data_IF_336910684145
#
_entry.id   IF_336910684145
#
_cell.length_a   1.000
_cell.length_b   1.000
_cell.length_c   1.000
_cell.angle_alpha   90.00
_cell.angle_beta   90.00
_cell.angle_gamma   90.00
#
_symmetry.space_group_name_H-M   'P 1'
#
loop_
_entity.id
_entity.type
_entity.pdbx_description
1 polymer ?
#
# COMPACT_ATOMS: atom_id res chain seq x y z
N UNK A 1 24.07 -49.78 -61.64
CA UNK A 1 24.00 -51.05 -61.80
C UNK A 1 23.78 -50.57 -60.10
N UNK A 2 22.60 -50.47 -59.79
CA UNK A 2 21.44 -51.56 -59.73
C UNK A 2 21.41 -52.71 -58.52
N UNK A 3 20.68 -52.50 -57.69
CA UNK A 3 19.11 -52.70 -57.83
C UNK A 3 18.53 -52.89 -56.34
N UNK A 4 17.86 -51.83 -55.79
CA UNK A 4 16.74 -51.89 -54.57
C UNK A 4 16.67 -53.48 -54.00
N UNK A 5 16.49 -53.67 -52.79
CA UNK A 5 15.82 -54.11 -51.84
C UNK A 5 15.26 -52.97 -50.94
N UNK A 6 13.58 -52.91 -51.57
CA UNK A 6 12.54 -52.14 -50.93
C UNK A 6 12.03 -52.77 -49.65
N UNK A 7 11.82 -52.39 -48.39
CA UNK A 7 11.32 -52.24 -47.02
C UNK A 7 9.85 -51.92 -46.78
N UNK A 8 9.24 -51.89 -46.59
CA UNK A 8 7.48 -51.02 -46.71
C UNK A 8 7.39 -50.12 -45.79
N UNK A 9 6.38 -49.26 -45.69
CA UNK A 9 5.76 -48.05 -45.23
C UNK A 9 5.23 -48.99 -44.05
N UNK A 10 5.52 -48.53 -42.65
CA UNK A 10 4.40 -48.17 -42.00
C UNK A 10 3.83 -46.82 -41.72
N UNK A 11 2.79 -46.46 -41.80
CA UNK A 11 2.25 -45.54 -41.86
C UNK A 11 1.21 -45.35 -40.28
N UNK A 12 2.05 -44.83 -39.51
CA UNK A 12 1.55 -44.89 -38.07
C UNK A 12 1.47 -43.46 -37.93
N UNK A 13 -0.13 -43.18 -38.51
CA UNK A 13 -1.37 -41.62 -37.81
C UNK A 13 -0.64 -41.12 -36.89
N UNK A 14 -0.38 -39.34 -36.84
CA UNK A 14 -0.21 -38.61 -35.29
C UNK A 14 -1.30 -38.96 -34.72
N UNK A 15 -1.37 -39.10 -33.43
CA UNK A 15 -2.24 -38.32 -32.11
C UNK A 15 -1.13 -37.48 -31.39
N UNK A 16 -0.74 -36.49 -31.69
CA UNK A 16 0.00 -35.88 -30.50
C UNK A 16 -1.23 -35.83 -29.41
N UNK A 17 -0.92 -36.64 -28.12
CA UNK A 17 -1.53 -36.23 -26.89
C UNK A 17 -1.59 -35.06 -26.39
N UNK A 18 -2.92 -34.49 -26.29
CA UNK A 18 -2.42 -33.14 -25.67
C UNK A 18 -2.10 -33.11 -24.28
N UNK A 19 -1.32 -32.32 -23.73
CA UNK A 19 -0.88 -32.35 -22.39
C UNK A 19 -1.56 -32.96 -21.39
N UNK A 20 -1.94 -33.86 -21.40
CA UNK A 20 -2.87 -34.35 -20.01
C UNK A 20 -2.00 -33.84 -18.49
N UNK A 21 -2.92 -33.08 -17.62
CA UNK A 21 -2.36 -32.62 -16.52
C UNK A 21 -1.87 -34.11 -15.48
N UNK A 22 0.04 -34.10 -15.39
CA UNK A 22 0.16 -35.35 -14.45
C UNK A 22 -0.08 -34.71 -12.88
N UNK A 23 -0.71 -35.72 -12.39
CA UNK A 23 -0.72 -35.54 -11.00
C UNK A 23 0.18 -34.94 -10.41
N UNK A 24 1.91 -35.33 -10.98
CA UNK A 24 2.79 -34.53 -10.34
C UNK A 24 3.25 -33.23 -10.58
N UNK A 25 2.62 -32.80 -11.61
CA UNK A 25 2.79 -31.43 -11.78
C UNK A 25 1.86 -30.88 -10.70
N UNK A 26 0.49 -30.75 -9.72
CA UNK A 26 -0.01 -30.79 -9.03
C UNK A 26 0.84 -30.47 -7.73
N UNK A 27 1.59 -31.45 -7.34
CA UNK A 27 2.32 -31.69 -6.60
C UNK A 27 3.52 -30.95 -6.16
N UNK A 28 4.44 -30.92 -7.66
CA UNK A 28 5.22 -29.44 -7.64
C UNK A 28 4.78 -28.18 -7.45
N UNK A 29 3.15 -28.26 -8.12
CA UNK A 29 2.77 -26.74 -8.09
C UNK A 29 2.33 -26.58 -6.39
N UNK A 30 2.04 -27.36 -5.74
CA UNK A 30 1.93 -26.81 -4.47
C UNK A 30 3.17 -27.14 -3.55
N UNK A 31 4.22 -27.33 -3.80
CA UNK A 31 5.37 -27.34 -3.07
C UNK A 31 6.09 -26.42 -3.46
N UNK A 32 6.33 -25.61 -4.83
CA UNK A 32 6.80 -24.79 -5.17
C UNK A 32 5.98 -23.91 -4.68
N UNK A 33 4.99 -23.51 -4.07
CA UNK A 33 3.89 -22.28 -3.68
C UNK A 33 4.44 -22.55 -1.88
N UNK A 34 4.78 -23.55 -1.35
CA UNK A 34 5.34 -23.70 -0.14
C UNK A 34 7.09 -23.35 0.27
N UNK A 35 7.45 -22.79 -1.12
CA UNK A 35 8.81 -22.53 -0.99
C UNK A 35 9.24 -21.69 -1.86
N UNK A 36 8.17 -20.38 -1.85
CA UNK A 36 8.56 -19.25 -1.97
C UNK A 36 8.76 -18.22 -0.74
N UNK A 37 9.53 -17.33 -0.97
CA UNK A 37 10.35 -16.66 0.46
C UNK A 37 8.48 -15.73 0.26
N UNK A 38 8.06 -15.19 1.69
CA UNK A 38 7.19 -14.78 2.21
C UNK A 38 7.16 -13.43 1.55
N UNK A 39 8.11 -12.94 1.05
CA UNK A 39 7.69 -11.49 0.35
C UNK A 39 7.25 -11.76 -1.01
N UNK A 40 7.60 -13.12 -1.47
CA UNK A 40 7.24 -13.32 -2.97
C UNK A 40 5.63 -13.22 -2.83
N UNK A 41 4.89 -13.96 -1.40
CA UNK A 41 3.60 -14.28 -1.58
C UNK A 41 2.74 -13.08 -1.20
N UNK A 42 3.46 -12.18 -0.42
CA UNK A 42 2.90 -10.76 0.00
C UNK A 42 2.77 -10.06 -1.57
N UNK A 43 3.66 -9.84 -2.15
CA UNK A 43 3.98 -9.25 -3.18
C UNK A 43 2.78 -9.60 -4.46
N UNK A 44 2.73 -10.72 -4.63
CA UNK A 44 1.80 -11.92 -5.14
C UNK A 44 0.33 -11.06 -4.98
N UNK A 45 0.19 -11.23 -3.48
CA UNK A 45 -1.03 -11.19 -2.96
C UNK A 45 -1.59 -9.95 -3.38
N UNK A 46 -0.48 -8.74 -2.73
CA UNK A 46 -0.62 -7.10 -3.20
C UNK A 46 -0.78 -6.67 -4.79
N UNK A 47 -0.02 -7.45 -5.35
CA UNK A 47 -0.27 -7.14 -7.21
C UNK A 47 -1.89 -7.45 -7.53
N UNK A 48 -2.31 -8.87 -6.99
CA UNK A 48 -3.86 -8.71 -6.94
C UNK A 48 -4.56 -7.40 -6.80
N UNK A 49 -4.74 -7.39 -5.84
CA UNK A 49 -5.31 -6.29 -4.92
C UNK A 49 -5.02 -5.10 -5.50
N UNK A 50 -4.29 -4.71 -6.09
CA UNK A 50 -3.91 -3.42 -6.57
C UNK A 50 -4.29 -3.65 -8.46
N UNK A 51 -4.14 -4.48 -8.98
CA UNK A 51 -5.14 -5.04 -10.29
C UNK A 51 -6.54 -4.93 -10.17
N UNK A 52 -7.01 -5.55 -9.17
CA UNK A 52 -8.33 -5.54 -8.71
C UNK A 52 -8.91 -4.03 -8.57
N UNK A 53 -8.38 -3.69 -7.85
CA UNK A 53 -8.87 -2.04 -7.41
C UNK A 53 -8.73 -0.78 -8.38
N UNK A 54 -7.61 -1.53 -9.89
CA UNK A 54 -8.15 -0.54 -11.13
C UNK A 54 -8.68 -1.20 -11.68
N UNK A 55 -8.94 -2.75 -11.87
CA UNK A 55 -10.36 -3.46 -12.46
C UNK A 55 -11.51 -2.50 -12.28
N UNK A 56 -12.31 -2.14 -10.73
CA UNK A 56 -12.91 -1.82 -10.29
C UNK A 56 -12.80 0.00 -10.35
N UNK A 57 -11.95 0.77 -10.83
CA UNK A 57 -11.62 1.96 -10.85
C UNK A 57 -11.91 2.12 -9.48
N UNK A 58 -11.50 2.05 -8.65
CA UNK A 58 -11.66 2.28 -7.40
C UNK A 58 -10.16 2.76 -6.51
N UNK A 59 -9.88 3.92 -6.56
CA UNK A 59 -8.64 4.39 -5.90
C UNK A 59 -8.69 4.06 -4.01
N UNK A 60 -7.67 3.16 -3.96
CA UNK A 60 -7.44 3.38 -2.38
C UNK A 60 -7.39 4.38 -1.39
N UNK A 61 -7.68 5.77 -1.81
CA UNK A 61 -7.82 7.33 -0.69
C UNK A 61 -9.34 7.12 -1.17
N UNK A 62 -10.23 6.49 -1.98
CA UNK A 62 -11.42 6.73 -1.18
C UNK A 62 -11.89 5.73 -0.52
N UNK A 63 -11.64 4.25 -0.63
CA UNK A 63 -11.64 3.60 0.83
C UNK A 63 -10.78 4.00 1.88
N UNK A 64 -9.95 4.80 2.00
CA UNK A 64 -9.75 4.73 3.39
C UNK A 64 -11.17 5.98 4.05
N UNK A 65 -11.27 7.17 3.03
CA UNK A 65 -11.95 7.92 3.01
C UNK A 65 -13.75 7.57 3.37
N UNK A 66 -14.28 6.00 2.81
CA UNK A 66 -15.28 5.59 3.43
C UNK A 66 -14.88 4.94 4.28
N UNK A 67 -14.18 4.29 4.89
CA UNK A 67 -13.63 3.88 5.97
C UNK A 67 -13.88 4.65 6.88
N UNK A 68 -13.34 5.77 6.99
CA UNK A 68 -13.28 7.04 8.13
C UNK A 68 -14.90 7.16 8.42
N UNK A 69 -15.63 7.68 7.25
CA UNK A 69 -17.00 8.25 6.90
C UNK A 69 -18.02 6.86 7.96
N UNK A 70 -17.34 5.89 7.33
CA UNK A 70 -18.34 4.89 8.26
C UNK A 70 -17.96 4.60 9.89
N UNK A 71 -16.32 4.60 10.51
CA UNK A 71 -15.92 5.42 11.49
C UNK A 71 -16.62 6.71 12.57
N UNK A 72 -16.78 7.69 11.98
CA UNK A 72 -17.42 8.78 11.75
C UNK A 72 -18.74 8.62 12.14
N UNK A 73 -19.82 7.71 11.29
CA UNK A 73 -21.18 7.69 11.14
C UNK A 73 -21.02 6.87 12.53
N UNK A 74 -20.61 5.97 13.17
CA UNK A 74 -20.77 4.60 14.14
C UNK A 74 -20.08 5.80 15.67
N UNK A 75 -19.46 6.34 15.58
CA UNK A 75 -19.27 7.34 16.55
C UNK A 75 -20.24 8.63 16.87
N UNK A 76 -21.07 8.81 15.67
CA UNK A 76 -21.73 10.07 16.12
C UNK A 76 -23.19 9.66 16.60
N UNK A 77 -23.43 8.30 16.32
CA UNK A 77 -24.42 7.20 16.79
C UNK A 77 -24.14 7.00 18.51
N UNK A 78 -23.40 6.65 18.88
CA UNK A 78 -22.94 6.33 19.27
C UNK A 78 -22.61 7.40 20.93
N UNK A 79 -21.75 8.73 20.33
CA UNK A 79 -22.32 9.96 20.95
C UNK A 79 -23.73 10.26 21.28
N UNK A 80 -24.18 10.08 20.51
CA UNK A 80 -26.06 10.42 20.43
C UNK A 80 -26.70 9.87 21.56
N UNK A 81 -26.07 7.96 21.44
CA UNK A 81 -26.62 7.50 22.79
C UNK A 81 -25.97 7.59 23.64
N UNK A 82 -25.05 8.37 24.29
CA UNK A 82 -24.41 8.21 25.40
C UNK A 82 -24.14 9.66 25.96
N UNK A 83 -25.75 10.21 26.60
CA UNK A 83 -25.90 11.18 27.13
C UNK A 83 -26.53 11.08 28.49
N UNK A 84 -25.53 10.78 29.32
CA UNK A 84 -25.05 10.39 31.16
C UNK A 84 -24.23 10.25 32.03
N UNK A 85 -24.26 10.53 32.77
CA UNK A 85 -22.91 10.61 33.72
C UNK A 85 -22.61 9.15 33.99
N UNK A 86 -22.98 7.55 33.63
CA UNK A 86 -22.68 6.51 33.61
C UNK A 86 -22.25 6.30 32.55
N UNK A 87 -21.97 6.48 31.58
CA UNK A 87 -22.05 6.72 30.14
C UNK A 87 -20.51 7.36 29.80
N UNK A 88 -20.33 8.00 30.08
CA UNK A 88 -18.68 9.13 30.49
C UNK A 88 -17.75 8.96 29.83
N UNK A 89 -16.92 7.31 29.69
CA UNK A 89 -16.20 7.00 29.01
C UNK A 89 -16.47 6.80 27.75
N UNK A 90 -17.56 5.94 27.17
CA UNK A 90 -18.34 6.13 26.19
C UNK A 90 -18.28 7.42 25.46
N UNK A 91 -18.67 8.33 25.87
CA UNK A 91 -18.61 9.80 25.00
C UNK A 91 -17.15 10.30 24.96
N UNK A 92 -16.42 10.22 25.68
CA UNK A 92 -15.13 10.67 25.67
C UNK A 92 -14.30 9.62 24.22
N UNK A 93 -14.55 8.62 24.00
CA UNK A 93 -14.22 7.33 23.11
C UNK A 93 -14.83 7.88 22.25
N UNK A 94 -16.07 8.34 22.20
CA UNK A 94 -16.80 8.45 20.76
C UNK A 94 -16.08 10.25 20.31
N UNK A 95 -16.03 11.20 20.74
CA UNK A 95 -15.43 12.40 20.92
C UNK A 95 -14.30 12.00 20.31
N UNK A 96 -13.18 11.26 20.87
CA UNK A 96 -11.89 11.00 19.85
C UNK A 96 -12.13 10.31 18.92
N UNK A 97 -12.84 9.17 18.27
CA UNK A 97 -13.40 8.78 17.29
C UNK A 97 -13.96 9.58 16.13
N UNK A 98 -14.16 10.34 16.81
CA UNK A 98 -14.99 11.83 15.71
C UNK A 98 -13.52 12.44 15.53
N UNK A 99 -13.18 13.11 16.09
CA UNK A 99 -11.96 13.70 15.53
C UNK A 99 -11.19 13.05 14.77
N UNK A 100 -10.76 12.15 15.42
CA UNK A 100 -9.55 11.24 14.46
C UNK A 100 -10.12 11.03 13.26
N UNK A 101 -11.83 10.01 13.41
CA UNK A 101 -11.91 10.05 11.86
C UNK A 101 -12.49 10.95 10.82
N UNK A 102 -12.48 11.95 11.41
CA UNK A 102 -12.82 12.82 10.72
C UNK A 102 -11.17 13.62 10.51
N UNK A 103 -10.59 13.83 10.87
CA UNK A 103 -8.97 13.94 10.66
C UNK A 103 -8.11 13.31 9.33
N UNK A 104 -8.85 11.96 9.40
CA UNK A 104 -8.52 10.45 8.34
C UNK A 104 -9.08 11.51 6.71
N UNK A 105 -10.55 11.34 7.21
CA UNK A 105 -11.25 11.62 6.25
C UNK A 105 -11.22 13.35 5.42
N UNK A 106 -10.76 13.95 6.00
CA UNK A 106 -9.77 15.15 5.45
C UNK A 106 -8.77 14.85 4.85
N UNK A 107 -7.44 13.91 5.15
CA UNK A 107 -6.63 13.84 4.36
C UNK A 107 -7.04 13.10 3.09
N UNK A 108 -8.10 12.01 2.95
CA UNK A 108 -8.03 10.92 1.90
C UNK A 108 -9.32 12.14 1.28
N UNK A 109 -10.19 12.64 1.71
CA UNK A 109 -11.33 13.62 0.74
C UNK A 109 -10.79 13.27 -0.84
N UNK A 110 -11.60 12.41 -1.58
CA UNK A 110 -11.59 12.42 -2.95
C UNK A 110 -11.30 14.36 -4.05
N UNK A 111 -10.55 14.23 -4.34
CA UNK A 111 -9.99 15.25 -5.24
C UNK A 111 -9.37 16.15 -4.38
N UNK A 112 -9.18 17.73 -4.71
CA UNK A 112 -8.48 18.37 -4.08
C UNK A 112 -9.25 20.25 -4.00
N UNK A 113 -10.17 19.88 -3.00
CA UNK A 113 -11.12 21.26 -2.88
C UNK A 113 -10.03 22.07 -1.88
N UNK A 114 -10.03 23.37 -2.49
CA UNK A 114 -8.98 24.35 -1.60
C UNK A 114 -9.53 24.57 -0.50
N UNK A 115 -10.32 24.12 0.50
CA UNK A 115 -10.17 24.62 1.78
C UNK A 115 -9.66 23.54 2.51
N UNK A 116 -9.82 22.11 1.84
CA UNK A 116 -8.76 20.74 2.56
C UNK A 116 -7.74 21.02 2.47
N UNK A 117 -6.76 21.79 1.72
CA UNK A 117 -5.22 22.09 1.34
C UNK A 117 -4.92 22.21 2.81
N UNK A 118 -5.83 23.23 2.97
CA UNK A 118 -5.00 24.16 4.45
C UNK A 118 -4.66 23.16 5.57
N UNK A 119 -6.17 22.15 5.87
CA UNK A 119 -5.98 21.38 6.75
C UNK A 119 -5.15 20.12 6.65
N UNK A 120 -4.96 19.35 5.33
CA UNK A 120 -3.82 18.43 5.41
C UNK A 120 -2.91 19.19 5.75
N UNK A 121 -2.10 20.38 4.88
CA UNK A 121 -1.01 20.65 5.11
C UNK A 121 -0.89 20.90 6.56
N UNK A 122 -1.69 21.44 7.93
CA UNK A 122 -1.97 21.43 9.63
C UNK A 122 -1.59 19.65 10.04
N UNK A 123 -1.93 19.06 9.42
CA UNK A 123 -2.36 17.71 9.31
C UNK A 123 -0.57 17.05 9.39
N UNK A 124 -0.42 17.17 8.13
CA UNK A 124 0.75 16.58 7.63
C UNK A 124 1.98 17.28 8.70
N UNK A 125 2.13 18.22 9.00
CA UNK A 125 3.17 19.37 9.98
C UNK A 125 2.92 18.39 11.18
N UNK A 126 1.86 18.00 11.91
CA UNK A 126 1.78 17.54 12.84
C UNK A 126 1.89 15.88 13.33
N UNK A 127 1.02 15.19 12.54
CA UNK A 127 0.93 13.81 12.71
C UNK A 127 1.72 13.39 11.08
N UNK A 128 3.10 13.27 11.28
CA UNK A 128 3.98 12.24 10.32
C UNK A 128 3.23 11.11 9.84
N UNK A 129 3.65 10.31 11.11
CA UNK A 129 2.94 8.99 11.00
C UNK A 129 1.82 8.65 9.95
N UNK A 130 0.73 9.44 10.10
CA UNK A 130 -0.68 9.96 9.30
C UNK A 130 -0.62 10.01 7.61
N UNK A 131 0.98 10.32 7.48
CA UNK A 131 1.30 10.87 6.19
C UNK A 131 1.69 9.66 5.68
N UNK A 132 2.41 8.56 6.37
CA UNK A 132 2.60 7.56 5.73
C UNK A 132 1.56 6.53 5.71
N UNK A 133 1.44 5.82 4.33
CA UNK A 133 0.48 4.61 3.89
C UNK A 133 0.48 3.36 4.96
N UNK A 134 1.83 3.03 5.28
CA UNK A 134 1.45 1.82 6.50
C UNK A 134 0.87 2.86 7.91
N UNK A 135 1.41 3.77 8.32
CA UNK A 135 1.27 4.67 9.57
C UNK A 135 -0.20 4.94 9.56
N UNK A 136 -1.28 4.97 8.59
CA UNK A 136 -2.68 5.30 7.85
C UNK A 136 -3.51 4.61 8.14
N UNK A 137 -2.79 3.07 7.60
CA UNK A 137 -3.55 1.76 7.90
C UNK A 137 -3.51 1.19 9.07
N UNK A 138 -2.41 1.52 9.77
CA UNK A 138 -2.68 0.72 11.27
C UNK A 138 -3.57 1.84 11.95
N UNK A 139 -3.64 3.01 11.90
CA UNK A 139 -4.36 3.96 12.53
C UNK A 139 -6.04 3.63 12.21
N UNK A 140 -6.19 3.27 11.06
CA UNK A 140 -7.71 2.84 10.74
C UNK A 140 -8.34 1.47 11.31
N UNK A 141 -7.33 0.85 11.59
CA UNK A 141 -7.29 -0.74 12.31
C UNK A 141 -7.50 -0.25 13.92
N UNK A 142 -6.92 0.73 14.13
CA UNK A 142 -6.78 0.95 15.40
C UNK A 142 -8.24 1.70 16.04
N UNK A 143 -8.83 2.80 14.77
CA UNK A 143 -9.86 3.13 15.12
C UNK A 143 -11.11 2.40 14.81
N UNK A 144 -10.90 1.46 14.13
CA UNK A 144 -11.66 0.23 13.62
C UNK A 144 -12.10 -1.01 14.98
N UNK A 145 -10.85 -1.08 16.09
CA UNK A 145 -11.41 -2.00 16.97
C UNK A 145 -12.11 -0.84 18.04
N UNK A 146 -11.31 0.11 18.25
CA UNK A 146 -12.11 1.13 18.82
C UNK A 146 -13.31 1.56 19.15
N UNK A 147 -13.42 1.84 17.80
CA UNK A 147 -15.15 1.76 17.37
C UNK A 147 -16.29 0.87 17.61
N UNK A 148 -15.70 -0.44 17.76
CA UNK A 148 -16.20 -2.05 17.67
C UNK A 148 -16.34 -2.03 19.22
N UNK A 149 -15.76 -1.53 20.10
CA UNK A 149 -15.05 -1.82 21.40
C UNK A 149 -16.16 -1.04 22.10
N UNK A 150 -16.00 0.56 21.88
CA UNK A 150 -17.17 1.70 22.16
C UNK A 150 -18.85 1.48 22.13
N UNK A 151 -18.58 0.54 21.22
CA UNK A 151 -19.93 0.03 20.28
C UNK A 151 -20.82 -0.99 21.24
N UNK A 152 -20.05 -2.32 21.55
CA UNK A 152 -20.23 -3.04 22.35
C UNK A 152 -20.58 -2.72 23.83
N UNK A 153 -19.58 -2.15 24.06
CA UNK A 153 -19.68 -1.34 25.53
C UNK A 153 -21.13 -1.03 26.09
N UNK A 154 -21.59 -0.14 25.05
CA UNK A 154 -22.88 0.82 25.28
C UNK A 154 -23.94 0.03 25.89
N UNK A 155 -24.61 0.14 26.91
CA UNK A 155 -25.50 -0.89 27.73
C UNK A 155 -26.78 -0.62 27.03
N UNK A 156 -27.02 0.08 26.07
CA UNK A 156 -28.54 -0.33 25.12
C UNK A 156 -28.30 0.39 23.98
N UNK A 157 -28.42 -0.72 23.16
CA UNK A 157 -27.98 -0.99 21.88
C UNK A 157 -28.65 -1.76 21.00
N UNK A 158 -29.57 -1.34 19.70
CA UNK A 158 -30.41 -2.46 19.13
C UNK A 158 -29.35 -3.50 18.43
N UNK A 159 -30.15 -4.51 18.09
CA UNK A 159 -29.29 -5.91 17.57
C UNK A 159 -29.03 -5.24 16.22
N UNK A 160 -29.75 -4.28 15.61
CA UNK A 160 -29.63 -3.50 14.04
C UNK A 160 -28.51 -3.07 13.78
N UNK A 161 -28.38 -1.98 15.13
CA UNK A 161 -26.93 -0.97 15.29
C UNK A 161 -26.10 -1.97 15.48
N UNK A 162 -26.12 -2.77 16.52
CA UNK A 162 -24.80 -3.79 16.66
C UNK A 162 -24.53 -4.75 14.81
N UNK A 163 -25.63 -5.16 14.41
CA UNK A 163 -25.15 -5.57 12.89
C UNK A 163 -24.43 -4.73 12.02
N UNK A 164 -24.85 -3.48 11.94
CA UNK A 164 -24.21 -2.20 10.87
C UNK A 164 -22.83 -1.80 11.73
N UNK A 165 -22.88 -2.08 12.82
CA UNK A 165 -21.46 -1.69 13.19
C UNK A 165 -20.22 -2.47 13.20
N UNK A 166 -20.58 -3.77 12.80
CA UNK A 166 -20.04 -4.68 13.11
C UNK A 166 -19.64 -5.00 11.25
N UNK A 167 -20.75 -4.95 10.50
CA UNK A 167 -20.09 -4.70 9.60
C UNK A 167 -19.33 -3.46 8.59
N UNK A 168 -19.39 -2.33 9.53
CA UNK A 168 -18.69 -0.92 9.15
C UNK A 168 -17.64 -1.62 9.28
N UNK A 169 -17.13 -2.00 10.72
CA UNK A 169 -15.59 -2.32 11.18
C UNK A 169 -15.12 -3.61 10.29
N UNK A 170 -16.09 -4.25 10.13
CA UNK A 170 -15.18 -5.81 9.15
C UNK A 170 -14.56 -4.98 7.49
N UNK A 171 -15.24 -3.91 7.36
CA UNK A 171 -15.06 -3.36 6.38
C UNK A 171 -14.10 -2.03 6.65
N UNK A 172 -13.86 -1.75 7.46
CA UNK A 172 -12.86 -0.71 7.72
C UNK A 172 -11.41 -1.56 8.24
N UNK A 173 -11.42 -2.64 8.86
CA UNK A 173 -10.57 -3.32 8.66
C UNK A 173 -10.06 -4.71 7.56
N UNK A 174 -10.92 -4.50 6.78
CA UNK A 174 -10.71 -5.04 5.28
C UNK A 174 -9.97 -3.88 4.40
N UNK A 175 -10.17 -2.60 4.46
CA UNK A 175 -9.30 -1.24 4.18
C UNK A 175 -8.42 -1.42 4.40
N UNK A 176 -8.12 -1.18 5.84
CA UNK A 176 -6.43 -1.12 6.76
C UNK A 176 -5.68 -2.25 6.04
N UNK A 177 -6.42 -3.83 5.79
CA UNK A 177 -5.39 -4.55 5.79
C UNK A 177 -4.96 -5.01 4.10
N UNK A 178 -6.06 -4.19 3.04
CA UNK A 178 -5.47 -3.71 1.94
C UNK A 178 -4.71 -2.97 1.93
N UNK A 179 -4.86 -1.67 2.59
CA UNK A 179 -3.98 -0.69 2.59
C UNK A 179 -2.22 -1.06 2.70
N UNK A 180 -2.42 -1.97 4.09
CA UNK A 180 -1.19 -2.51 4.70
C UNK A 180 -0.41 -3.09 3.53
N UNK A 181 -1.09 -4.26 3.00
CA UNK A 181 -0.35 -5.08 1.90
C UNK A 181 0.33 -4.25 0.68
N UNK A 182 -0.69 -3.41 0.11
CA UNK A 182 -0.07 -2.76 -0.65
C UNK A 182 0.91 -2.02 -0.22
N UNK A 183 1.44 -1.09 1.47
CA UNK A 183 2.26 -0.09 1.49
C UNK A 183 3.42 -1.40 2.33
N UNK A 184 3.54 -2.39 2.14
CA UNK A 184 4.83 -3.25 2.54
C UNK A 184 5.24 -3.91 0.59
N UNK A 185 4.00 -4.37 -0.44
CA UNK A 185 5.03 -4.61 -1.52
C UNK A 185 5.86 -3.34 -1.71
N UNK A 186 4.94 -1.80 -1.82
CA UNK A 186 5.94 -0.88 -2.35
C UNK A 186 7.17 -0.26 -1.55
N UNK A 187 7.18 -0.69 -0.23
CA UNK A 187 7.80 -0.76 0.84
C UNK A 187 9.47 -1.98 0.18
N UNK A 188 9.17 -3.07 -0.19
CA UNK A 188 10.04 -4.12 -0.61
C UNK A 188 10.56 -3.85 -1.53
N UNK A 189 9.72 -3.02 -2.68
CA UNK A 189 10.01 -2.37 -4.12
C UNK A 189 10.73 -1.39 -4.22
N UNK A 190 10.66 -0.48 -3.24
CA UNK A 190 11.64 0.44 -2.88
C UNK A 190 12.69 0.13 -2.74
N UNK A 191 12.95 -0.46 -1.69
CA UNK A 191 14.60 -1.28 -0.91
C UNK A 191 14.73 -2.40 -2.19
N UNK A 192 14.03 -3.35 -3.36
CA UNK A 192 14.79 -3.39 -4.32
C UNK A 192 15.65 -2.75 -5.17
N UNK A 193 15.28 -1.70 -5.54
CA UNK A 193 15.64 -0.67 -5.97
C UNK A 193 16.82 0.20 -5.26
N UNK A 194 16.42 0.17 -3.76
CA UNK A 194 17.89 0.70 -2.70
C UNK A 194 19.12 -0.49 -3.00
N UNK A 195 18.83 -1.73 -3.37
CA UNK A 195 19.84 -2.66 -3.25
C UNK A 195 20.50 -2.84 -4.44
N UNK A 196 20.11 -2.73 -5.92
CA UNK A 196 20.59 -2.41 -6.81
C UNK A 196 21.17 -1.08 -6.88
N UNK A 197 20.62 -0.23 -7.13
CA UNK A 197 21.53 0.97 -6.57
C UNK A 197 22.69 1.40 -5.88
N UNK A 198 22.70 0.49 -5.20
CA UNK A 198 23.78 0.01 -4.10
C UNK A 198 25.05 -0.86 -4.58
N UNK A 199 24.40 -1.64 -5.40
CA UNK A 199 25.66 -2.77 -5.95
C UNK A 199 26.14 -2.05 -6.86
N UNK A 200 25.20 -1.39 -7.97
CA UNK A 200 25.57 -0.50 -8.80
C UNK A 200 26.91 0.64 -9.01
N UNK A 201 26.28 1.22 -7.42
CA UNK A 201 27.80 2.73 -7.20
C UNK A 201 28.55 2.46 -6.43
N UNK A 202 28.65 1.00 -6.07
CA UNK A 202 29.74 0.44 -4.98
C UNK A 202 30.03 1.16 -3.88
N UNK A 203 29.42 1.82 -3.40
CA UNK A 203 29.60 3.06 -2.42
C UNK A 203 29.53 4.57 -2.47
N UNK A 204 30.00 4.67 -3.75
CA UNK A 204 29.69 6.60 -4.31
C UNK A 204 28.14 6.75 -4.45
N UNK A 205 27.34 6.52 -3.52
CA UNK A 205 26.04 6.77 -3.49
C UNK A 205 25.92 8.60 -3.75
N UNK A 206 26.90 9.07 -3.35
CA UNK A 206 26.49 11.12 -3.37
C UNK A 206 26.81 11.50 -4.96
N UNK A 207 27.72 10.60 -5.43
CA UNK A 207 28.27 10.82 -7.19
C UNK A 207 26.68 10.37 -7.46
N UNK A 208 26.55 9.76 -7.58
CA UNK A 208 25.22 8.99 -8.18
C UNK A 208 24.20 10.13 -7.90
N UNK A 209 23.83 10.59 -6.84
CA UNK A 209 23.03 11.97 -6.18
C UNK A 209 23.14 13.01 -7.14
N UNK A 210 24.26 13.39 -7.71
CA UNK A 210 24.92 14.77 -8.17
C UNK A 210 24.97 14.40 -9.80
N UNK A 211 24.77 13.04 -10.02
CA UNK A 211 24.94 12.77 -11.36
C UNK A 211 23.22 13.16 -12.35
N UNK A 212 22.14 12.55 -10.83
CA UNK A 212 20.69 13.33 -11.69
C UNK A 212 20.27 14.13 -11.09
N UNK A 213 20.55 14.81 -9.80
CA UNK A 213 19.99 16.25 -8.95
C UNK A 213 20.21 17.12 -10.24
N UNK A 214 19.72 17.56 -11.11
CA UNK A 214 20.53 18.65 -12.48
C UNK A 214 19.74 19.69 -12.24
N UNK A 215 18.37 19.47 -11.57
CA UNK A 215 17.44 20.49 -12.19
C UNK A 215 17.40 21.81 -11.21
N UNK A 216 17.54 21.83 -9.98
CA UNK A 216 17.87 22.97 -9.26
C UNK A 216 18.74 22.42 -7.76
N UNK A 217 19.62 22.76 -7.67
CA UNK A 217 21.04 22.29 -6.93
C UNK A 217 20.35 22.78 -5.64
N UNK A 218 19.56 23.62 -5.13
CA UNK A 218 19.39 24.55 -4.35
C UNK A 218 17.92 23.79 -3.36
N UNK A 219 17.07 23.34 -4.39
CA UNK A 219 15.98 22.46 -4.00
C UNK A 219 16.22 20.93 -4.09
N UNK A 220 17.20 20.31 -4.33
CA UNK A 220 17.62 19.16 -4.59
C UNK A 220 16.49 18.17 -5.67
N UNK A 221 16.68 16.85 -5.60
CA UNK A 221 16.20 15.91 -6.59
C UNK A 221 14.61 15.87 -7.21
N UNK A 222 14.41 16.26 -7.71
CA UNK A 222 13.07 16.15 -8.17
C UNK A 222 12.11 15.07 -8.64
N UNK A 223 10.99 14.55 -8.40
CA UNK A 223 10.05 13.67 -8.65
C UNK A 223 10.97 12.71 -10.18
N UNK A 224 10.78 13.46 -11.06
CA UNK A 224 11.41 12.84 -12.40
C UNK A 224 12.70 12.42 -12.11
N UNK A 225 13.75 13.34 -12.31
CA UNK A 225 14.91 12.63 -11.62
C UNK A 225 15.06 11.63 -11.11
N UNK A 226 14.57 11.88 -10.21
CA UNK A 226 14.31 10.28 -9.10
C UNK A 226 13.78 8.98 -9.73
N UNK A 227 12.90 9.32 -10.67
CA UNK A 227 12.07 8.29 -11.42
C UNK A 227 13.02 7.44 -12.40
N UNK A 228 13.72 8.57 -13.30
CA UNK A 228 14.83 8.31 -14.18
C UNK A 228 15.97 7.73 -13.59
N UNK A 229 16.77 8.28 -12.53
CA UNK A 229 18.18 7.38 -11.70
C UNK A 229 17.22 5.88 -11.62
N UNK A 230 15.85 5.74 -10.97
CA UNK A 230 15.64 4.07 -10.71
C UNK A 230 15.19 3.51 -12.16
N UNK A 231 15.40 4.05 -13.21
CA UNK A 231 14.86 3.65 -14.26
C UNK A 231 16.26 3.43 -14.64
N UNK A 232 17.07 3.95 -14.79
CA UNK A 232 18.10 3.88 -15.24
C UNK A 232 18.99 3.07 -15.14
N UNK A 233 19.10 2.58 -13.17
CA UNK A 233 19.83 1.57 -12.62
C UNK A 233 18.99 0.43 -12.42
N UNK A 234 18.29 0.20 -13.00
CA UNK A 234 17.21 -1.12 -13.21
C UNK A 234 17.04 -1.66 -14.51
N UNK A 235 17.87 -1.10 -15.49
CA UNK A 235 17.47 -1.19 -17.25
C UNK A 235 15.72 -1.05 -17.21
N UNK A 236 15.16 -0.04 -16.76
CA UNK A 236 13.56 0.17 -17.01
C UNK A 236 12.38 -0.95 -16.48
N UNK A 237 13.46 -1.75 -15.46
CA UNK A 237 12.48 -2.82 -14.92
C UNK A 237 11.53 -2.38 -13.65
N UNK A 238 12.03 -1.14 -12.89
CA UNK A 238 11.55 -0.40 -11.78
C UNK A 238 11.30 1.10 -12.41
N UNK A 239 9.75 1.17 -12.63
CA UNK A 239 9.49 2.72 -13.21
C UNK A 239 8.51 2.70 -12.02
N UNK A 240 8.21 3.87 -11.69
CA UNK A 240 7.29 4.24 -10.40
C UNK A 240 6.30 5.08 -11.32
N UNK A 241 4.83 5.00 -11.02
CA UNK A 241 3.92 5.95 -10.83
C UNK A 241 4.27 7.14 -10.12
N UNK A 242 3.46 8.18 -10.89
CA UNK A 242 3.69 9.31 -10.21
C UNK A 242 2.69 9.64 -8.62
N UNK A 243 2.02 8.64 -8.62
CA UNK A 243 0.93 8.90 -6.92
C UNK A 243 1.97 7.59 -6.40
N UNK A 244 2.51 6.59 -7.06
CA UNK A 244 3.69 5.85 -6.38
C UNK A 244 5.08 7.04 -5.76
N UNK A 245 5.30 8.06 -6.21
CA UNK A 245 6.75 8.77 -6.11
C UNK A 245 6.00 9.86 -5.01
N UNK A 246 4.57 10.17 -5.05
CA UNK A 246 4.30 10.95 -4.55
C UNK A 246 4.54 9.97 -2.87
N UNK A 247 3.93 8.67 -2.49
CA UNK A 247 3.95 8.23 -1.34
C UNK A 247 5.37 7.70 -1.27
N UNK A 248 6.44 7.85 -2.18
CA UNK A 248 7.92 7.65 -1.35
C UNK A 248 8.30 8.59 -1.01
N UNK A 249 8.03 9.91 -1.83
CA UNK A 249 8.67 11.47 -1.47
C UNK A 249 7.87 11.74 0.03
N UNK A 250 6.43 11.32 0.21
CA UNK A 250 6.16 11.87 1.69
C UNK A 250 6.90 10.91 2.69
N UNK A 251 7.97 10.05 2.32
CA UNK A 251 8.73 9.53 3.12
C UNK A 251 10.00 9.88 3.37
N UNK A 252 10.58 10.04 2.36
CA UNK A 252 11.46 10.44 2.34
C UNK A 252 12.44 11.61 2.55
N UNK A 253 11.38 12.94 2.01
CA UNK A 253 11.25 14.33 1.80
C UNK A 253 10.89 14.28 3.31
N UNK A 254 11.81 15.06 4.05
CA UNK A 254 11.92 15.28 5.44
C UNK A 254 10.90 16.69 6.16
N UNK A 255 11.35 17.64 4.57
CA UNK A 255 10.69 18.88 4.97
C UNK A 255 9.77 18.95 4.07
N UNK A 256 9.11 18.07 3.55
CA UNK A 256 8.17 18.30 2.64
C UNK A 256 8.03 19.38 1.60
N UNK A 257 8.96 19.60 1.30
CA UNK A 257 9.72 20.35 -0.12
C UNK A 257 9.03 19.99 -1.50
N UNK A 258 8.88 18.28 -2.06
CA UNK A 258 8.57 17.95 -2.97
C UNK A 258 10.09 17.57 -3.69
N UNK A 259 11.06 17.35 -2.56
CA UNK A 259 12.22 17.21 -3.15
C UNK A 259 13.05 16.44 -1.84
N UNK A 260 14.52 15.62 -2.60
CA UNK A 260 14.88 14.95 -1.55
C UNK A 260 16.35 15.60 -1.51
N UNK A 261 17.13 16.28 -0.38
CA UNK A 261 18.21 16.43 -0.68
C UNK A 261 19.46 15.59 -0.53
N UNK A 262 20.58 15.96 -0.67
CA UNK A 262 21.83 15.02 -0.64
C UNK A 262 22.28 13.97 0.82
N UNK A 263 21.13 14.49 1.93
CA UNK A 263 21.64 14.32 3.06
C UNK A 263 20.39 13.04 2.99
N UNK A 264 19.07 13.63 2.82
CA UNK A 264 18.11 12.83 2.70
C UNK A 264 18.51 11.69 2.24
N UNK A 265 18.88 11.89 1.01
CA UNK A 265 18.95 10.45 -0.24
C UNK A 265 20.45 9.32 0.64
N UNK A 266 21.19 9.74 1.26
CA UNK A 266 22.24 9.35 1.73
C UNK A 266 21.48 8.60 3.14
N UNK A 267 20.86 9.36 3.63
CA UNK A 267 20.36 8.66 5.01
C UNK A 267 19.55 7.38 4.07
N UNK A 268 19.07 7.71 3.17
CA UNK A 268 17.39 6.73 2.67
C UNK A 268 18.87 5.19 2.02
N UNK A 269 20.29 5.74 1.27
CA UNK A 269 20.87 4.75 0.93
C UNK A 269 22.12 3.85 2.55
N UNK A 270 22.16 4.61 2.93
CA UNK A 270 22.75 3.88 3.93
C UNK A 270 22.16 3.83 5.53
N UNK A 271 20.62 3.61 5.32
CA UNK A 271 19.63 3.59 6.90
C UNK A 271 19.43 2.32 6.33
N UNK A 272 18.21 1.76 7.18
CA UNK A 272 17.56 0.30 7.26
C UNK A 272 16.47 0.55 6.43
N UNK A 273 15.26 -0.16 6.70
CA UNK A 273 14.25 -0.66 5.41
C UNK A 273 13.39 0.73 5.83
N UNK A 274 12.97 1.51 4.80
CA UNK A 274 12.09 2.21 4.75
C UNK A 274 10.94 1.62 4.87
N UNK A 275 9.66 1.82 5.42
CA UNK A 275 8.30 1.55 5.35
C UNK A 275 7.56 2.78 5.18
N UNK A 276 6.94 2.58 3.48
CA UNK A 276 6.10 3.28 3.22
C UNK A 276 4.56 4.00 3.89
#
# INVERSE_FOLDING_TARGET
>A
MDSHKVDPVDMSYGYTEAPGRQPYDMERASTQRSLMPLSDHMDTGAARLEQTLEMLNVRYQSLFFASAACIVANAVMTFLSSFGITQLPCLIMSVFLIINGLMIMILDVPGTPRWAGKHRRNIRKNMRFLTRLTGKSLWLALLGATSLMTTKATRSVNIFRIFMSTVSTIFVFAAAGTGMLIAIRKSLRLERVKGIIKENSKGAYIDCYRKYALGDPDYGMQFQEFNRMCADHTSGTHQFDIVDLYIIFNVLDEFQKSAINEREFYEWMAGSLVFL
#
